data_IF_385462976941
#
_entry.id   IF_385462976941
#
_cell.length_a   1.000
_cell.length_b   1.000
_cell.length_c   1.000
_cell.angle_alpha   90.00
_cell.angle_beta   90.00
_cell.angle_gamma   90.00
#
_symmetry.space_group_name_H-M   'P 1'
#
loop_
_entity.id
_entity.type
_entity.pdbx_description
1 polymer ?
#
# COMPACT_ATOMS: atom_id res chain seq x y z
N UNK A 1 46.05 -36.77 -18.97
CA UNK A 1 45.79 -35.16 -18.36
C UNK A 1 44.32 -35.72 -17.66
N UNK A 2 44.64 -34.76 -15.92
CA UNK A 2 42.67 -34.93 -15.58
C UNK A 2 42.75 -33.62 -15.99
N UNK A 3 41.04 -34.17 -16.86
CA UNK A 3 40.11 -32.84 -16.07
C UNK A 3 40.39 -31.67 -15.84
N UNK A 4 40.43 -30.55 -16.43
CA UNK A 4 40.17 -29.55 -15.55
C UNK A 4 39.15 -29.28 -14.69
N UNK A 5 39.64 -29.04 -13.35
CA UNK A 5 38.58 -29.26 -12.20
C UNK A 5 37.97 -28.25 -12.65
N UNK A 6 36.18 -28.59 -12.72
CA UNK A 6 35.60 -27.78 -12.81
C UNK A 6 35.46 -26.83 -11.72
N UNK A 7 36.09 -25.25 -11.87
CA UNK A 7 35.85 -24.40 -10.81
C UNK A 7 34.91 -24.22 -10.49
N UNK A 8 34.28 -24.34 -9.08
CA UNK A 8 32.84 -24.01 -8.58
C UNK A 8 33.32 -22.55 -8.05
N UNK A 9 31.71 -22.28 -8.50
CA UNK A 9 31.63 -20.98 -8.59
C UNK A 9 31.63 -20.20 -6.74
N UNK A 10 31.66 -19.53 -6.90
CA UNK A 10 31.84 -19.07 -5.13
C UNK A 10 30.32 -18.54 -5.10
N UNK A 11 29.99 -18.84 -3.41
CA UNK A 11 28.56 -18.86 -2.95
C UNK A 11 28.71 -17.84 -2.69
N UNK A 12 27.40 -16.64 -2.82
CA UNK A 12 27.35 -15.45 -2.23
C UNK A 12 26.95 -15.08 -1.04
N UNK A 13 27.82 -14.39 -0.50
CA UNK A 13 27.81 -14.53 1.35
C UNK A 13 27.64 -12.72 1.40
N UNK A 14 27.37 -12.19 2.38
CA UNK A 14 26.87 -10.55 3.20
C UNK A 14 26.18 -10.02 2.20
N UNK A 15 25.27 -10.63 2.03
CA UNK A 15 23.74 -9.87 0.90
C UNK A 15 23.26 -8.98 2.27
N UNK A 16 23.51 -7.44 1.24
CA UNK A 16 23.13 -6.31 1.54
C UNK A 16 22.01 -5.86 1.23
N UNK A 17 20.85 -5.78 1.72
CA UNK A 17 19.68 -5.22 1.15
C UNK A 17 19.81 -3.27 1.29
N UNK A 18 19.50 -2.28 0.99
CA UNK A 18 19.77 -0.82 0.97
C UNK A 18 18.29 -0.44 0.01
N UNK A 19 18.36 0.55 0.09
CA UNK A 19 16.97 1.64 -0.72
C UNK A 19 15.68 0.70 -1.11
N UNK A 20 14.93 0.54 0.33
CA UNK A 20 13.44 -0.36 0.00
C UNK A 20 12.89 0.85 0.17
N UNK A 21 12.09 0.63 -1.29
CA UNK A 21 11.22 1.07 -1.44
C UNK A 21 9.70 0.35 -1.15
N UNK A 22 8.31 1.08 -1.70
CA UNK A 22 7.38 0.32 -1.62
C UNK A 22 7.42 -0.92 -2.58
N UNK A 23 8.16 -0.35 -3.50
CA UNK A 23 7.96 -1.43 -5.26
C UNK A 23 9.34 -1.93 -5.28
N UNK A 24 10.05 -1.52 -4.53
CA UNK A 24 11.70 -1.87 -5.49
C UNK A 24 12.60 -2.10 -4.26
N UNK A 25 14.03 -2.67 -4.46
CA UNK A 25 15.09 -2.37 -3.29
C UNK A 25 16.19 -2.48 -4.43
N UNK A 26 17.29 -2.26 -3.79
CA UNK A 26 18.82 -2.62 -4.21
C UNK A 26 19.67 -3.47 -3.56
N UNK A 27 19.95 -4.71 -4.01
CA UNK A 27 20.64 -5.80 -3.47
C UNK A 27 22.20 -5.44 -4.12
N UNK A 28 22.90 -6.10 -2.98
CA UNK A 28 24.44 -5.86 -3.32
C UNK A 28 24.96 -7.21 -2.45
N UNK A 29 26.17 -7.63 -3.25
CA UNK A 29 27.22 -8.76 -2.41
C UNK A 29 28.38 -8.64 -2.78
N UNK A 30 29.39 -9.33 -2.02
CA UNK A 30 31.40 -9.41 -2.42
C UNK A 30 31.22 -10.31 -3.34
N UNK A 31 31.55 -10.39 -4.81
CA UNK A 31 32.23 -11.06 -5.33
C UNK A 31 33.65 -11.43 -5.74
N UNK A 32 34.81 -12.62 -5.78
CA UNK A 32 35.71 -12.75 -5.96
C UNK A 32 35.95 -12.24 -7.67
N UNK A 33 36.98 -11.86 -8.02
CA UNK A 33 37.71 -10.96 -9.27
C UNK A 33 37.50 -11.93 -9.73
N UNK A 34 37.83 -13.24 -9.57
CA UNK A 34 37.48 -14.62 -10.64
C UNK A 34 36.35 -14.94 -11.34
N UNK A 35 35.14 -14.55 -10.24
CA UNK A 35 33.76 -15.16 -10.63
C UNK A 35 33.21 -13.65 -11.08
N UNK A 36 33.24 -12.48 -10.69
CA UNK A 36 33.14 -11.50 -11.38
C UNK A 36 33.28 -11.26 -12.81
N UNK A 37 34.66 -11.80 -13.48
CA UNK A 37 34.54 -11.58 -14.89
C UNK A 37 33.60 -13.09 -15.82
N UNK A 38 33.27 -14.08 -14.88
CA UNK A 38 32.82 -15.06 -15.60
C UNK A 38 31.07 -15.14 -15.21
N UNK A 39 30.45 -14.73 -14.31
CA UNK A 39 29.05 -14.69 -13.91
C UNK A 39 28.63 -14.19 -14.83
N UNK A 40 27.38 -14.45 -15.37
CA UNK A 40 26.36 -13.89 -16.60
C UNK A 40 25.20 -13.89 -16.20
N UNK A 41 24.88 -14.34 -14.94
CA UNK A 41 23.05 -14.09 -14.22
C UNK A 41 23.30 -14.41 -13.58
N UNK A 42 22.56 -13.78 -12.53
CA UNK A 42 22.09 -14.15 -10.86
C UNK A 42 20.48 -14.67 -10.84
N UNK A 43 20.50 -15.45 -10.12
CA UNK A 43 19.43 -15.88 -9.54
C UNK A 43 18.97 -15.60 -8.37
N UNK A 44 17.83 -15.21 -8.13
CA UNK A 44 17.30 -14.63 -7.27
C UNK A 44 16.01 -15.04 -6.64
N UNK A 45 15.83 -15.49 -5.42
CA UNK A 45 14.75 -16.35 -4.67
C UNK A 45 14.30 -15.29 -4.01
N UNK A 46 13.08 -14.87 -4.19
CA UNK A 46 12.38 -13.72 -3.44
C UNK A 46 11.01 -14.31 -2.76
N UNK A 47 10.83 -14.26 -1.61
CA UNK A 47 9.58 -15.07 -0.98
C UNK A 47 8.70 -13.94 0.28
N UNK A 48 7.83 -14.06 -0.36
CA UNK A 48 6.73 -13.44 0.32
C UNK A 48 6.38 -14.20 1.69
N UNK A 49 6.50 -13.44 3.11
CA UNK A 49 6.32 -14.17 4.20
C UNK A 49 4.45 -13.83 4.49
N UNK A 50 4.11 -14.98 4.80
CA UNK A 50 2.73 -14.22 4.70
C UNK A 50 2.49 -14.37 6.11
N UNK A 51 1.98 -12.99 6.55
CA UNK A 51 0.71 -13.38 8.05
C UNK A 51 -0.59 -14.46 8.03
N UNK A 52 -0.03 -14.75 9.46
CA UNK A 52 -1.14 -15.76 9.53
C UNK A 52 -2.97 -16.01 9.31
N UNK A 53 -2.81 -14.73 9.54
CA UNK A 53 -4.05 -13.48 9.02
C UNK A 53 -4.89 -13.36 7.78
N UNK A 54 -4.00 -13.97 6.71
CA UNK A 54 -4.45 -13.38 5.42
C UNK A 54 -5.64 -14.28 4.65
N UNK A 55 -6.98 -14.18 4.76
CA UNK A 55 -7.84 -14.44 3.96
C UNK A 55 -7.65 -14.71 2.52
N UNK A 56 -7.65 -16.13 2.24
CA UNK A 56 -6.83 -17.26 1.13
C UNK A 56 -7.60 -16.89 0.09
N UNK A 57 -7.06 -16.11 -0.65
CA UNK A 57 -7.29 -16.06 -2.19
C UNK A 57 -5.88 -15.97 -2.95
N UNK A 58 -5.48 -17.45 -3.09
CA UNK A 58 -3.93 -17.39 -3.79
C UNK A 58 -3.99 -17.26 -5.09
N UNK A 59 -3.13 -15.87 -5.26
CA UNK A 59 -2.73 -15.08 -6.79
C UNK A 59 -1.80 -16.99 -6.85
N UNK A 60 -2.13 -17.41 -8.17
CA UNK A 60 -1.90 -18.17 -9.06
C UNK A 60 -0.26 -18.44 -9.38
N UNK A 61 0.89 -18.55 -8.65
CA UNK A 61 2.31 -18.75 -9.61
C UNK A 61 2.57 -17.25 -10.23
N UNK A 62 2.94 -16.22 -9.10
CA UNK A 62 3.85 -15.23 -9.41
C UNK A 62 5.66 -16.07 -9.07
N UNK A 63 6.41 -15.70 -10.13
CA UNK A 63 7.20 -16.83 -10.46
C UNK A 63 8.27 -15.88 -9.04
N UNK A 64 8.36 -16.91 -7.77
CA UNK A 64 9.36 -16.45 -6.94
C UNK A 64 11.05 -16.37 -6.83
N UNK A 65 11.19 -16.74 -8.07
CA UNK A 65 12.61 -16.88 -8.83
C UNK A 65 12.65 -16.12 -10.27
N UNK A 66 13.78 -14.90 -9.66
CA UNK A 66 14.20 -14.27 -11.04
C UNK A 66 15.21 -14.47 -11.29
N UNK A 67 15.27 -14.67 -12.50
CA UNK A 67 16.46 -14.94 -13.36
C UNK A 67 17.17 -13.25 -14.08
N UNK A 68 18.16 -12.62 -13.59
CA UNK A 68 18.53 -11.78 -13.79
C UNK A 68 19.80 -11.52 -14.74
N UNK A 69 20.08 -11.15 -15.95
CA UNK A 69 21.37 -10.80 -16.67
C UNK A 69 22.47 -10.43 -15.81
N UNK A 70 23.51 -10.56 -15.50
CA UNK A 70 24.61 -9.95 -14.68
C UNK A 70 25.04 -8.70 -14.72
N UNK A 71 24.75 -7.62 -13.49
CA UNK A 71 24.98 -5.65 -13.68
C UNK A 71 25.80 -5.81 -12.68
N UNK A 72 26.37 -4.55 -12.31
CA UNK A 72 27.31 -4.18 -11.74
C UNK A 72 26.16 -4.44 -10.36
N UNK A 73 26.63 -4.56 -9.39
CA UNK A 73 26.22 -4.31 -7.75
C UNK A 73 26.61 -3.24 -7.18
N UNK A 74 25.69 -2.70 -6.75
CA UNK A 74 24.45 -3.12 -5.79
C UNK A 74 23.38 -2.48 -7.45
N UNK A 75 22.92 -3.68 -7.89
CA UNK A 75 21.29 -3.57 -8.33
C UNK A 75 20.27 -3.61 -8.24
N UNK A 76 19.44 -2.97 -8.88
CA UNK A 76 18.09 -2.43 -8.70
C UNK A 76 17.45 -3.50 -8.63
N UNK A 77 16.44 -3.98 -7.73
CA UNK A 77 15.11 -5.22 -8.12
C UNK A 77 13.93 -4.34 -8.10
N UNK A 78 12.98 -4.37 -9.04
CA UNK A 78 11.91 -3.51 -9.50
C UNK A 78 10.63 -4.14 -9.72
N UNK A 79 9.71 -3.79 -9.69
CA UNK A 79 8.46 -5.10 -10.22
C UNK A 79 7.42 -4.89 -9.44
N UNK A 80 6.03 -4.22 -9.92
CA UNK A 80 4.89 -3.93 -9.40
C UNK A 80 4.41 -5.22 -9.24
N UNK A 81 4.66 -6.58 -10.04
CA UNK A 81 4.11 -7.63 -10.13
C UNK A 81 4.61 -8.61 -8.71
N UNK A 82 5.88 -8.08 -8.00
CA UNK A 82 5.88 -9.13 -7.79
C UNK A 82 7.12 -8.64 -5.84
N UNK A 83 6.41 -7.25 -5.66
CA UNK A 83 6.76 -6.69 -4.54
C UNK A 83 5.20 -5.90 -3.92
N UNK A 84 5.04 -5.90 -2.66
CA UNK A 84 3.74 -5.25 -1.87
C UNK A 84 4.08 -4.44 -1.47
N UNK A 85 3.81 -3.42 -1.20
CA UNK A 85 4.20 -2.40 0.07
C UNK A 85 3.87 -2.93 1.92
N UNK A 86 4.54 -2.49 2.95
CA UNK A 86 4.47 -2.75 3.51
C UNK A 86 4.56 -4.80 4.25
N UNK A 87 5.29 -5.34 2.88
CA UNK A 87 5.12 -6.79 3.33
C UNK A 87 6.54 -7.23 3.40
N UNK A 88 6.50 -8.48 4.16
CA UNK A 88 7.69 -8.90 4.93
C UNK A 88 8.36 -9.49 3.74
N UNK A 89 9.57 -9.95 3.36
CA UNK A 89 10.18 -10.10 2.45
C UNK A 89 11.26 -11.27 2.89
N UNK A 90 11.88 -12.46 2.09
CA UNK A 90 12.84 -13.24 2.12
C UNK A 90 13.33 -13.36 1.11
N UNK A 91 14.91 -12.96 1.16
CA UNK A 91 15.61 -13.31 -0.26
C UNK A 91 16.47 -13.63 -0.20
N UNK A 92 17.35 -15.08 -0.91
CA UNK A 92 18.32 -15.48 -1.61
C UNK A 92 18.42 -15.44 -3.18
N UNK A 93 19.95 -15.13 -2.98
CA UNK A 93 20.75 -15.21 -4.42
C UNK A 93 22.06 -16.58 -4.89
N UNK A 94 21.84 -16.68 -5.56
CA UNK A 94 23.14 -17.75 -6.74
C UNK A 94 23.41 -16.99 -7.81
N UNK A 95 24.59 -17.10 -8.02
CA UNK A 95 25.34 -16.89 -9.26
C UNK A 95 25.42 -18.20 -10.43
N UNK A 96 25.38 -17.56 -11.66
CA UNK A 96 25.14 -18.48 -12.54
C UNK A 96 26.35 -17.79 -14.04
N UNK A 97 26.70 -18.77 -14.46
CA UNK A 97 27.42 -18.86 -15.66
C UNK A 97 26.65 -19.60 -16.62
N UNK A 98 25.89 -18.92 -18.19
CA UNK A 98 25.54 -19.89 -18.86
C UNK A 98 26.50 -20.01 -19.60
N UNK A 99 26.51 -21.68 -20.10
CA UNK A 99 26.89 -22.48 -20.98
C UNK A 99 27.11 -22.32 -22.27
N UNK A 100 27.93 -22.81 -23.64
CA UNK A 100 27.77 -22.52 -25.04
C UNK A 100 26.55 -23.32 -25.33
N UNK A 101 26.21 -24.68 -24.35
CA UNK A 101 24.83 -25.26 -24.46
C UNK A 101 23.33 -24.88 -24.25
N UNK A 102 23.73 -23.97 -23.32
CA UNK A 102 22.46 -22.89 -22.95
C UNK A 102 22.26 -23.58 -21.71
N UNK A 103 22.68 -24.20 -21.04
CA UNK A 103 22.76 -24.73 -19.28
C UNK A 103 23.42 -23.60 -18.45
N UNK A 104 22.84 -23.63 -17.36
CA UNK A 104 23.56 -22.75 -16.20
C UNK A 104 24.55 -23.70 -15.27
N UNK A 105 25.80 -23.20 -15.21
CA UNK A 105 27.00 -23.62 -14.11
C UNK A 105 26.44 -22.50 -12.95
N UNK A 106 26.29 -23.17 -11.92
CA UNK A 106 25.37 -22.42 -10.21
C UNK A 106 26.22 -22.42 -9.32
N UNK A 107 26.18 -21.64 -8.38
CA UNK A 107 27.08 -21.56 -7.11
C UNK A 107 25.67 -22.73 -5.99
N UNK A 108 26.29 -22.08 -4.86
CA UNK A 108 25.55 -22.45 -3.75
C UNK A 108 24.29 -21.28 -3.48
N UNK A 109 23.42 -21.60 -3.09
CA UNK A 109 22.48 -20.46 -2.56
C UNK A 109 23.06 -19.62 -1.37
N UNK A 110 22.53 -18.30 -1.09
CA UNK A 110 23.46 -17.47 0.10
C UNK A 110 22.67 -17.56 1.55
N UNK A 111 23.05 -17.26 2.59
CA UNK A 111 22.04 -16.84 3.20
C UNK A 111 20.86 -16.06 2.75
N UNK A 112 19.83 -16.57 3.71
CA UNK A 112 18.36 -15.65 3.60
C UNK A 112 18.38 -14.41 4.11
N UNK A 113 18.40 -13.28 3.60
CA UNK A 113 18.29 -12.18 4.02
C UNK A 113 16.31 -11.29 4.17
N UNK A 114 16.20 -11.32 5.53
CA UNK A 114 14.75 -10.66 5.57
C UNK A 114 14.81 -8.89 5.36
N UNK A 115 13.93 -8.84 4.59
CA UNK A 115 13.40 -6.88 4.37
C UNK A 115 12.14 -6.34 4.47
N UNK A 116 11.29 -5.74 5.04
CA UNK A 116 10.11 -5.14 4.65
C UNK A 116 10.19 -3.89 3.47
N UNK A 117 9.38 -4.07 2.25
CA UNK A 117 8.96 -3.07 1.76
C UNK A 117 8.28 -2.06 2.49
N UNK A 118 8.31 -1.07 2.03
CA UNK A 118 7.94 0.27 3.00
C UNK A 118 7.78 0.44 4.32
N UNK A 119 9.02 0.42 5.00
CA UNK A 119 9.35 0.82 6.69
C UNK A 119 8.37 1.83 7.31
N UNK A 120 8.12 1.79 8.23
CA UNK A 120 7.56 2.88 9.23
C UNK A 120 7.43 4.42 9.06
N UNK A 121 8.03 4.55 7.73
CA UNK A 121 8.23 6.32 7.30
C UNK A 121 8.27 6.49 5.94
N UNK A 122 8.30 5.60 5.12
CA UNK A 122 7.77 5.93 3.51
C UNK A 122 6.95 5.54 2.63
N UNK A 123 6.10 6.11 2.60
CA UNK A 123 5.40 6.66 1.69
C UNK A 123 6.15 8.15 2.14
N UNK A 124 6.98 8.54 0.75
CA UNK A 124 7.26 9.96 0.20
C UNK A 124 6.03 10.32 0.23
N UNK A 125 6.09 11.72 0.34
CA UNK A 125 5.19 12.51 0.07
C UNK A 125 4.94 12.75 -1.25
N UNK A 126 5.83 12.64 -1.95
CA UNK A 126 6.07 12.70 -3.85
C UNK A 126 5.47 11.34 -4.45
N UNK A 127 5.26 9.90 -3.69
CA UNK A 127 4.56 8.78 -3.88
C UNK A 127 3.10 8.84 -3.33
N UNK A 128 2.71 9.78 -2.42
CA UNK A 128 1.39 10.25 -2.31
C UNK A 128 0.82 11.22 -3.30
N UNK A 129 1.45 12.09 -3.83
CA UNK A 129 1.31 12.95 -5.02
C UNK A 129 0.74 12.66 -6.49
N UNK A 130 1.58 11.61 -6.54
CA UNK A 130 1.61 11.23 -8.05
C UNK A 130 0.22 10.05 -7.62
N UNK A 131 -0.19 9.68 -6.59
CA UNK A 131 -1.49 9.11 -6.50
C UNK A 131 -2.35 9.88 -6.22
N UNK A 132 -1.96 10.79 -5.68
CA UNK A 132 -3.52 12.17 -5.59
C UNK A 132 -3.69 12.46 -7.15
N UNK A 133 -2.71 12.69 -8.12
CA UNK A 133 -2.72 13.20 -9.20
C UNK A 133 -3.62 11.97 -10.27
N UNK A 134 -3.34 10.40 -9.93
CA UNK A 134 -3.77 9.73 -10.81
C UNK A 134 -5.55 9.56 -10.34
N UNK A 135 -5.60 9.96 -9.06
CA UNK A 135 -6.76 9.97 -8.39
C UNK A 135 -7.74 11.13 -9.43
N UNK A 136 -7.12 12.28 -9.23
CA UNK A 136 -7.48 13.76 -9.98
C UNK A 136 -7.72 13.13 -11.23
N UNK A 137 -7.08 12.46 -12.13
CA UNK A 137 -7.05 12.43 -13.99
C UNK A 137 -8.58 11.34 -13.55
N UNK A 138 -8.88 10.53 -12.59
CA UNK A 138 -9.90 9.55 -12.56
C UNK A 138 -11.24 9.77 -12.12
N UNK A 139 -11.04 11.68 -11.36
CA UNK A 139 -12.49 11.74 -10.41
C UNK A 139 -13.37 11.96 -11.24
N UNK A 140 -14.43 11.71 -11.52
CA UNK A 140 -15.91 11.78 -12.70
C UNK A 140 -16.70 13.04 -11.79
N UNK A 141 -17.57 12.95 -12.12
CA UNK A 141 -18.57 14.14 -11.88
C UNK A 141 -18.51 14.66 -9.85
N UNK A 142 -18.45 15.48 -9.72
CA UNK A 142 -18.99 15.67 -8.21
C UNK A 142 -20.35 15.92 -8.08
N UNK A 143 -21.39 14.90 -7.10
CA UNK A 143 -22.62 15.13 -6.48
C UNK A 143 -22.30 15.69 -5.53
N UNK A 144 -23.52 16.26 -5.14
CA UNK A 144 -23.57 17.23 -3.44
C UNK A 144 -23.83 15.81 -2.89
N UNK A 145 -23.80 16.07 -1.76
CA UNK A 145 -24.14 14.95 -0.53
C UNK A 145 -24.74 15.16 0.89
N UNK A 146 -25.34 14.73 1.77
CA UNK A 146 -25.62 15.75 2.74
C UNK A 146 -25.22 14.69 4.28
N UNK A 147 -24.73 13.38 4.26
CA UNK A 147 -24.61 12.60 5.49
C UNK A 147 -23.33 11.45 5.25
N UNK A 148 -22.35 11.74 5.73
CA UNK A 148 -21.45 10.03 6.45
C UNK A 148 -22.26 9.35 6.91
N UNK A 149 -21.78 8.24 6.05
CA UNK A 149 -22.73 6.75 6.61
C UNK A 149 -21.62 5.88 6.85
N UNK A 150 -22.15 4.71 7.64
CA UNK A 150 -21.07 3.48 8.05
C UNK A 150 -22.30 2.12 7.90
N UNK A 151 -21.84 1.61 6.87
CA UNK A 151 -22.79 0.02 6.94
C UNK A 151 -21.47 -0.84 7.56
N UNK A 152 -22.69 -1.51 8.19
CA UNK A 152 -22.15 -2.65 9.19
C UNK A 152 -23.30 -3.60 9.35
N UNK A 153 -22.68 -5.03 10.22
CA UNK A 153 -23.55 -6.27 10.68
C UNK A 153 -24.27 -5.33 11.94
N UNK A 154 -25.52 -6.14 12.11
CA UNK A 154 -26.30 -5.40 13.00
C UNK A 154 -25.89 -5.82 14.60
N UNK A 155 -25.00 -6.93 14.21
CA UNK A 155 -24.20 -7.51 15.81
C UNK A 155 -23.22 -6.47 15.89
N UNK A 156 -22.38 -5.50 15.31
CA UNK A 156 -21.50 -4.52 15.48
C UNK A 156 -22.43 -3.52 16.01
N UNK A 157 -23.71 -2.78 15.96
CA UNK A 157 -24.35 -1.80 16.26
C UNK A 157 -24.93 -2.18 17.59
N UNK A 158 -25.61 -3.41 17.77
CA UNK A 158 -26.22 -3.93 19.27
C UNK A 158 -24.32 -4.18 20.36
N UNK A 159 -23.13 -4.50 20.12
CA UNK A 159 -22.06 -4.73 20.68
C UNK A 159 -22.05 -3.24 20.90
N UNK A 160 -21.82 -1.90 20.23
CA UNK A 160 -21.52 -1.14 19.98
C UNK A 160 -22.82 -0.36 21.90
N UNK A 161 -23.85 -0.28 21.39
CA UNK A 161 -24.95 0.27 22.30
C UNK A 161 -24.60 -0.70 23.26
N UNK A 162 -24.83 -1.85 23.59
CA UNK A 162 -24.65 -2.77 24.85
C UNK A 162 -22.91 -2.99 25.68
N UNK A 163 -21.88 -2.63 24.72
CA UNK A 163 -20.93 -2.98 25.57
C UNK A 163 -19.84 -1.69 25.95
N UNK A 164 -20.12 -0.51 24.51
CA UNK A 164 -19.39 0.41 24.11
C UNK A 164 -20.19 1.91 24.87
N UNK A 165 -21.06 1.46 26.11
CA UNK A 165 -21.36 2.63 26.34
C UNK A 165 -22.30 3.64 25.17
N UNK A 166 -22.84 2.82 24.21
CA UNK A 166 -23.32 3.57 23.09
C UNK A 166 -22.64 4.55 21.81
N UNK A 167 -20.75 4.34 22.20
CA UNK A 167 -20.17 5.17 21.52
C UNK A 167 -19.59 4.62 20.46
N UNK A 168 -19.79 4.94 19.72
CA UNK A 168 -18.79 4.27 18.41
C UNK A 168 -17.08 4.85 18.97
N UNK A 169 -16.29 4.07 19.42
CA UNK A 169 -14.51 4.73 19.67
C UNK A 169 -13.97 4.64 18.43
N UNK A 170 -13.02 5.43 18.10
CA UNK A 170 -12.02 5.45 16.85
C UNK A 170 -11.16 3.74 17.30
N UNK A 171 -10.72 3.52 16.18
CA UNK A 171 -10.11 2.38 16.55
C UNK A 171 -8.62 2.29 14.86
N UNK A 172 -7.57 1.98 15.25
CA UNK A 172 -6.76 1.87 14.43
C UNK A 172 -7.31 1.99 12.68
N UNK A 173 -6.92 2.30 11.93
CA UNK A 173 -6.89 2.13 10.26
C UNK A 173 -6.55 0.77 10.03
N UNK A 174 -7.56 -0.03 9.72
CA UNK A 174 -7.09 -1.67 9.21
C UNK A 174 -6.66 -1.32 7.66
N UNK A 175 -5.55 -2.57 7.23
CA UNK A 175 -4.99 -2.59 6.40
C UNK A 175 -5.95 -2.49 5.08
N UNK A 176 -7.33 -2.34 5.13
CA UNK A 176 -7.85 -2.21 3.88
C UNK A 176 -7.47 -1.03 3.08
N UNK A 177 -7.35 -0.98 1.92
CA UNK A 177 -7.31 -0.37 0.96
C UNK A 177 -5.90 -0.51 -0.12
N UNK A 178 -5.01 0.57 -0.21
CA UNK A 178 -3.61 0.54 -0.44
C UNK A 178 -2.55 -0.23 0.48
N UNK A 179 -1.95 -1.32 0.59
CA UNK A 179 -1.30 -2.12 1.74
C UNK A 179 -0.25 -1.01 2.30
N UNK A 180 0.15 -0.17 1.09
CA UNK A 180 1.30 0.74 1.79
C UNK A 180 0.63 2.45 2.20
N UNK A 181 -0.07 2.83 2.74
CA UNK A 181 -1.34 3.65 2.54
C UNK A 181 -0.46 4.31 4.48
N UNK A 182 0.09 5.28 4.43
CA UNK A 182 0.45 6.06 5.66
C UNK A 182 -0.28 5.92 6.98
N UNK A 183 -1.60 5.93 6.37
CA UNK A 183 -2.19 5.32 7.69
C UNK A 183 -2.37 3.96 8.37
N UNK A 184 -3.24 3.68 7.56
CA UNK A 184 -2.95 1.87 7.81
C UNK A 184 -2.21 1.10 8.86
N UNK A 185 -2.46 1.28 10.06
CA UNK A 185 -1.92 1.19 11.60
C UNK A 185 -1.68 1.89 12.13
N UNK A 186 -1.59 3.19 11.82
CA UNK A 186 -1.16 4.48 12.34
C UNK A 186 -1.95 5.36 13.05
N UNK A 187 -2.78 5.43 12.57
CA UNK A 187 -4.21 6.66 12.65
C UNK A 187 -5.37 5.74 13.30
N UNK A 188 -5.71 6.92 14.47
CA UNK A 188 -6.92 5.98 15.01
C UNK A 188 -8.17 6.93 13.92
N UNK A 189 -9.24 6.68 14.12
CA UNK A 189 -10.12 7.24 13.64
C UNK A 189 -11.50 6.45 13.82
N UNK A 190 -12.60 7.07 13.07
CA UNK A 190 -13.79 5.91 13.03
C UNK A 190 -14.45 6.47 11.33
N UNK A 191 -14.63 5.21 10.67
CA UNK A 191 -14.33 5.21 9.48
C UNK A 191 -16.02 5.36 8.61
N UNK A 192 -15.99 6.32 7.65
CA UNK A 192 -17.49 6.24 6.87
C UNK A 192 -17.14 6.21 5.76
N UNK A 193 -18.02 6.36 4.95
CA UNK A 193 -18.62 6.29 3.42
C UNK A 193 -19.31 7.89 3.31
N UNK A 194 -19.21 8.46 1.99
CA UNK A 194 -19.96 9.65 1.89
C UNK A 194 -20.44 9.63 0.34
N UNK A 195 -20.16 8.33 -0.43
CA UNK A 195 -20.37 8.35 -1.92
C UNK A 195 -22.17 8.33 -2.05
N UNK A 196 -22.56 9.23 -3.05
CA UNK A 196 -23.93 9.42 -3.11
C UNK A 196 -24.30 8.94 -4.64
N UNK A 197 -25.33 8.10 -4.74
CA UNK A 197 -26.18 7.47 -5.79
C UNK A 197 -26.33 8.75 -6.13
N UNK A 198 -26.21 8.52 -7.94
CA UNK A 198 -26.40 9.46 -8.94
C UNK A 198 -27.77 10.04 -9.39
N UNK A 199 -29.00 8.94 -9.03
CA UNK A 199 -30.12 9.04 -9.57
C UNK A 199 -30.97 9.77 -8.16
N UNK A 200 -30.64 9.40 -7.20
CA UNK A 200 -31.73 9.32 -6.14
C UNK A 200 -31.03 10.50 -5.29
N UNK A 201 -29.71 10.68 -5.33
CA UNK A 201 -28.85 11.96 -4.34
C UNK A 201 -28.79 11.15 -2.99
N UNK A 202 -28.99 10.19 -2.70
CA UNK A 202 -28.94 9.37 -1.61
C UNK A 202 -27.92 8.22 -1.32
N UNK A 203 -27.12 8.09 -0.25
CA UNK A 203 -26.41 7.01 -0.26
C UNK A 203 -26.83 5.67 -0.47
N UNK A 204 -26.18 4.55 -1.20
CA UNK A 204 -26.45 3.32 -2.13
C UNK A 204 -27.80 2.80 -1.39
N UNK A 205 -28.03 2.48 -1.79
CA UNK A 205 -29.21 1.36 -1.10
C UNK A 205 -28.38 -0.16 -0.59
N UNK A 206 -27.27 -0.90 -0.71
CA UNK A 206 -26.92 -1.55 -1.03
C UNK A 206 -25.58 -1.37 -0.28
N UNK A 207 -25.11 -2.37 0.28
CA UNK A 207 -23.45 -2.13 0.81
C UNK A 207 -22.83 -3.56 0.83
N UNK A 208 -21.67 -4.10 0.79
CA UNK A 208 -21.26 -5.60 1.03
C UNK A 208 -20.45 -5.31 2.50
N UNK A 209 -20.64 -4.38 3.22
CA UNK A 209 -19.98 -4.31 4.57
C UNK A 209 -21.28 -4.61 5.39
N UNK A 210 -22.57 -4.86 4.90
CA UNK A 210 -24.18 -4.98 5.75
C UNK A 210 -24.91 -3.82 5.47
N UNK A 211 -25.74 -4.48 6.02
CA UNK A 211 -27.75 -4.20 5.14
C UNK A 211 -27.99 -2.48 6.51
N UNK A 212 -27.33 -2.42 7.69
CA UNK A 212 -27.67 -1.91 8.78
C UNK A 212 -26.56 -0.60 8.53
N UNK A 213 -27.17 0.87 8.80
CA UNK A 213 -26.38 2.31 8.15
C UNK A 213 -26.81 2.95 9.45
N UNK A 214 -25.67 3.20 9.78
CA UNK A 214 -25.42 4.81 10.93
C UNK A 214 -24.97 5.76 9.88
N UNK A 215 -25.79 6.99 10.09
CA UNK A 215 -25.49 8.29 9.30
C UNK A 215 -25.44 9.41 10.11
N UNK A 216 -24.61 10.41 9.86
CA UNK A 216 -24.39 11.44 10.66
C UNK A 216 -24.20 12.60 9.37
N UNK A 217 -25.09 13.97 9.86
CA UNK A 217 -25.41 14.98 8.99
C UNK A 217 -23.99 15.37 8.60
N UNK A 218 -23.70 15.87 6.95
CA UNK A 218 -22.05 16.27 6.75
C UNK A 218 -21.32 17.13 7.72
N UNK A 219 -22.15 18.41 7.99
CA UNK A 219 -21.58 19.27 8.77
C UNK A 219 -20.88 19.23 10.24
N UNK A 220 -21.52 18.08 10.66
CA UNK A 220 -20.70 17.73 12.10
C UNK A 220 -19.57 17.44 11.86
N UNK A 221 -19.06 16.62 10.79
CA UNK A 221 -17.69 15.99 10.70
C UNK A 221 -17.00 17.09 9.79
N UNK A 222 -17.58 17.74 8.45
CA UNK A 222 -16.89 18.67 7.49
C UNK A 222 -17.14 19.93 7.82
N UNK A 223 -16.38 20.86 7.96
CA UNK A 223 -17.11 22.73 8.10
C UNK A 223 -15.56 23.35 7.85
N UNK A 224 -15.60 24.83 7.89
CA UNK A 224 -14.58 25.22 7.83
C UNK A 224 -13.58 24.71 9.10
N UNK A 225 -13.97 24.20 10.37
CA UNK A 225 -12.73 24.10 11.24
C UNK A 225 -12.16 22.61 11.19
N UNK A 226 -12.18 22.08 10.31
CA UNK A 226 -11.78 20.84 9.85
C UNK A 226 -10.76 20.84 8.38
N UNK A 227 -9.60 20.41 8.55
CA UNK A 227 -8.81 19.60 7.68
C UNK A 227 -8.93 18.73 6.75
N UNK A 228 -8.45 18.54 5.43
CA UNK A 228 -8.59 17.99 4.73
C UNK A 228 -7.96 16.97 3.94
N UNK A 229 -7.41 15.69 4.25
CA UNK A 229 -5.94 14.96 3.96
C UNK A 229 -6.36 13.63 3.00
N UNK A 230 -5.62 13.66 1.73
CA UNK A 230 -6.02 12.90 0.95
C UNK A 230 -4.48 11.76 1.45
N UNK A 231 -5.13 10.44 1.75
CA UNK A 231 -4.76 9.48 2.65
C UNK A 231 -4.26 8.49 1.11
N UNK A 232 -5.11 7.86 0.74
CA UNK A 232 -4.91 6.61 -0.48
C UNK A 232 -5.85 6.55 -1.76
N UNK A 233 -5.27 6.12 -2.19
CA UNK A 233 -6.17 5.49 -3.46
C UNK A 233 -5.77 4.53 -4.18
N UNK A 234 -7.18 3.43 -4.52
CA UNK A 234 -6.85 1.98 -4.63
C UNK A 234 -8.26 1.66 -5.69
N UNK A 235 -8.28 0.82 -6.61
CA UNK A 235 -9.09 0.65 -7.50
C UNK A 235 -8.94 -1.21 -6.78
N UNK A 236 -10.55 -1.48 -6.84
CA UNK A 236 -10.85 -3.21 -7.07
C UNK A 236 -10.73 -3.83 -8.26
N UNK A 237 -10.99 -4.83 -8.05
CA UNK A 237 -11.35 -5.68 -9.60
C UNK A 237 -12.34 -5.38 -10.43
N UNK A 238 -12.94 -4.92 -10.00
CA UNK A 238 -14.51 -4.12 -10.84
C UNK A 238 -13.88 -2.46 -11.17
N UNK A 239 -15.01 -2.06 -11.85
CA UNK A 239 -14.41 -0.90 -12.09
C UNK A 239 -14.84 0.61 -11.01
N UNK A 240 -14.44 -0.11 -9.75
CA UNK A 240 -14.60 0.98 -8.52
C UNK A 240 -13.80 1.41 -8.87
N UNK A 241 -13.24 2.50 -8.16
CA UNK A 241 -11.92 3.18 -7.33
C UNK A 241 -12.45 4.18 -6.16
N UNK A 242 -11.39 3.49 -5.20
CA UNK A 242 -12.05 4.27 -3.71
C UNK A 242 -10.30 5.13 -3.59
N UNK A 243 -10.93 6.84 -2.99
CA UNK A 243 -10.21 8.02 -2.79
C UNK A 243 -10.28 7.37 -0.87
N UNK A 244 -9.41 7.10 -0.29
CA UNK A 244 -9.18 7.68 1.48
C UNK A 244 -8.69 9.02 1.65
N UNK A 245 -9.83 9.62 2.00
CA UNK A 245 -9.90 10.68 3.33
C UNK A 245 -9.59 10.90 4.46
N UNK A 246 -8.89 11.82 5.08
CA UNK A 246 -8.79 12.15 6.45
C UNK A 246 -9.61 13.48 6.75
N UNK A 247 -10.95 13.34 7.25
CA UNK A 247 -11.06 14.46 8.35
C UNK A 247 -10.39 14.77 9.23
N UNK A 248 -10.14 15.80 9.75
CA UNK A 248 -9.53 16.02 11.09
C UNK A 248 -9.34 17.12 11.25
N UNK A 249 -10.08 17.44 12.90
CA UNK A 249 -10.61 18.98 13.49
C UNK A 249 -9.35 19.43 14.42
N UNK A 250 -9.17 20.57 13.45
CA UNK A 250 -7.96 21.62 13.42
C UNK A 250 -7.24 21.96 14.70
N UNK A 251 -6.03 21.18 14.81
CA UNK A 251 -5.29 21.57 15.92
C UNK A 251 -5.28 19.89 16.60
N UNK A 252 -6.64 19.24 16.37
CA UNK A 252 -6.04 17.57 17.07
C UNK A 252 -5.09 16.42 16.92
N UNK A 253 -5.14 15.76 17.41
CA UNK A 253 -3.99 14.33 17.05
C UNK A 253 -3.49 14.52 16.06
N UNK A 254 -4.46 13.88 15.35
CA UNK A 254 -5.03 13.24 14.10
C UNK A 254 -4.44 14.46 12.91
N UNK A 255 -4.91 15.34 13.09
CA UNK A 255 -4.84 16.70 12.75
C UNK A 255 -2.95 17.12 12.14
N UNK A 256 -2.42 17.12 13.38
CA UNK A 256 -1.21 16.89 13.67
C UNK A 256 -0.08 15.83 12.78
N UNK A 257 -1.11 14.61 13.12
CA UNK A 257 -0.32 13.50 12.71
C UNK A 257 -0.01 13.55 11.15
N UNK A 258 -1.21 13.88 10.20
CA UNK A 258 -1.43 14.09 9.16
C UNK A 258 -1.17 15.29 8.81
N UNK A 259 -0.57 16.30 8.98
CA UNK A 259 -0.15 17.45 8.21
C UNK A 259 1.35 17.16 7.95
N UNK A 260 2.21 16.18 8.98
CA UNK A 260 3.58 15.93 8.72
C UNK A 260 3.57 15.13 7.21
N UNK A 261 2.35 14.27 7.36
CA UNK A 261 2.47 12.72 6.77
C UNK A 261 2.04 13.18 4.96
N UNK A 262 0.89 13.34 5.37
CA UNK A 262 -0.03 13.70 3.70
C UNK A 262 -0.33 14.87 3.34
N UNK A 263 -0.93 14.86 2.03
CA UNK A 263 -1.41 16.26 1.34
C UNK A 263 -2.33 16.58 1.92
N UNK A 264 -2.49 18.07 2.20
CA UNK A 264 -3.45 18.74 2.19
C UNK A 264 -4.35 19.16 1.24
N UNK A 265 -5.74 19.12 1.65
CA UNK A 265 -6.46 19.88 0.24
C UNK A 265 -7.05 20.76 0.70
N UNK A 266 -7.77 21.39 -0.62
CA UNK A 266 -8.60 22.75 -0.41
C UNK A 266 -9.78 22.23 0.37
N UNK A 267 -10.28 22.58 0.87
CA UNK A 267 -11.88 21.92 1.45
C UNK A 267 -12.83 22.63 0.18
N UNK A 268 -12.59 23.78 0.05
CA UNK A 268 -13.39 24.12 -0.55
C UNK A 268 -13.34 23.81 -2.57
N UNK A 269 -12.38 23.77 -2.90
CA UNK A 269 -11.64 23.55 -4.04
C UNK A 269 -10.86 22.20 -4.63
N UNK A 270 -11.19 20.86 -4.73
CA UNK A 270 -10.45 19.70 -4.81
C UNK A 270 -11.53 18.70 -5.52
N UNK A 271 -11.11 17.83 -6.12
CA UNK A 271 -11.79 16.95 -6.59
C UNK A 271 -12.18 15.72 -6.13
N UNK A 272 -12.46 15.86 -5.01
CA UNK A 272 -13.16 14.42 -4.31
C UNK A 272 -13.95 14.98 -3.33
N UNK A 273 -13.91 15.87 -2.23
CA UNK A 273 -14.83 16.48 -1.11
C UNK A 273 -14.54 17.93 -0.96
N UNK A 274 -15.73 18.41 -1.38
CA UNK A 274 -15.59 20.10 -0.77
C UNK A 274 -17.05 20.68 0.40
N UNK A 275 -16.43 21.69 0.52
CA UNK A 275 -17.43 22.17 1.64
C UNK A 275 -17.15 23.83 1.45
N UNK A 276 -18.41 24.22 1.02
CA UNK A 276 -18.45 25.96 0.67
C UNK A 276 -19.57 26.16 1.37
N UNK A 277 -19.32 27.91 1.64
CA UNK A 277 -20.54 28.39 2.18
C UNK A 277 -21.44 29.54 1.07
N UNK A 278 -22.37 28.71 0.59
CA UNK A 278 -23.50 29.62 -0.47
C UNK A 278 -24.88 30.14 0.04
N UNK A 279 -24.74 31.02 0.75
CA UNK A 279 -25.90 31.92 1.05
C UNK A 279 -26.00 31.77 2.51
N UNK A 280 -25.05 31.74 3.18
CA UNK A 280 -24.74 31.52 4.63
C UNK A 280 -25.09 30.25 4.66
N UNK A 281 -25.47 28.53 4.06
CA UNK A 281 -25.35 27.74 4.51
C UNK A 281 -24.21 26.83 3.90
N UNK A 282 -23.88 25.57 4.58
CA UNK A 282 -22.93 24.78 4.23
C UNK A 282 -23.26 24.00 3.33
N UNK A 283 -22.34 23.54 2.26
CA UNK A 283 -23.09 23.00 0.81
C UNK A 283 -21.77 22.20 0.83
N UNK A 284 -21.98 20.86 0.33
CA UNK A 284 -21.00 20.05 0.39
C UNK A 284 -21.12 18.92 -1.03
#
# INVERSE_FOLDING_TARGET
SPLPAMELLSTPKNIEINNITCDSFRISWHMEKGDLERVTHYFIDLNKKENKNSNKFKHRDVPTKLVAKAVPLPMTVRGHWFLSPRTEYSVAVQTAVKQSDGEYLVSGWSETVEFCTGGALDYAKEHLAQLQEKAELIAGRMLRFSVFYRNQHKEYFQHVRMHCGNVMKPSLKDNSGSHGSPTSGMLHGIFFSCNTEFNTGQPPPDSPYGRYRFQIPAQRLFNPNTNLYFADFYCMYTAYHYVVLVLAPKGSSGDLFCRERLPQLDISSNRFLTCSVEEGELVF
#
